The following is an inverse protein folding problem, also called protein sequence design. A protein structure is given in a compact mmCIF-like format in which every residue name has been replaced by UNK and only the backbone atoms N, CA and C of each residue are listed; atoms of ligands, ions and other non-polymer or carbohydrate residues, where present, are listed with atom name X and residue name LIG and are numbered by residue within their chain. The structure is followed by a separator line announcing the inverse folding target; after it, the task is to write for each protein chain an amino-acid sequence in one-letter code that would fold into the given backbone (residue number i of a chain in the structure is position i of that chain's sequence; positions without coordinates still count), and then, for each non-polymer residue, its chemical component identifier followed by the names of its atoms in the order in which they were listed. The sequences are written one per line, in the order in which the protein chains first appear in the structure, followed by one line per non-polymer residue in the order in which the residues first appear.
data_IF_510526366646
#
_entry.id   IF_510526366646
#
_cell.length_a   1.000
_cell.length_b   1.000
_cell.length_c   1.000
_cell.angle_alpha   90.00
_cell.angle_beta   90.00
_cell.angle_gamma   90.00
#
_symmetry.space_group_name_H-M   'P 1'
#
loop_
_entity.id
_entity.type
_entity.pdbx_description
1 polymer ?
#
# COMPACT_ATOMS: atom_id res chain seq x y z
N UNK A 1 -14.24 -0.30 -5.93
CA UNK A 1 -12.83 -0.52 -5.20
C UNK A 1 -13.12 -2.11 -6.14
N UNK A 2 -11.63 -2.78 -6.33
CA UNK A 2 -11.36 -3.43 -7.20
C UNK A 2 -11.75 -5.00 -6.35
N UNK A 3 -12.45 -5.81 -6.63
CA UNK A 3 -12.84 -7.41 -6.45
C UNK A 3 -11.90 -8.27 -6.20
N UNK A 4 -10.69 -8.05 -6.40
CA UNK A 4 -9.77 -9.10 -6.35
C UNK A 4 -9.25 -9.32 -5.29
N UNK A 5 -9.44 -10.37 -4.59
CA UNK A 5 -8.90 -11.12 -3.16
C UNK A 5 -7.20 -10.72 -3.09
N UNK A 6 -6.74 -10.60 -2.24
CA UNK A 6 -5.11 -10.27 -1.94
C UNK A 6 -5.39 -11.08 -0.37
N UNK A 7 -4.35 -11.75 -0.47
CA UNK A 7 -3.58 -12.75 0.67
C UNK A 7 -2.39 -12.62 1.00
N UNK A 8 -1.40 -12.98 2.37
CA UNK A 8 -0.28 -12.89 2.40
C UNK A 8 -0.16 -14.36 2.34
N UNK A 9 -1.10 -15.29 2.84
CA UNK A 9 -0.93 -17.31 2.56
C UNK A 9 -1.67 -17.32 1.03
N UNK A 10 -2.30 -18.80 1.18
CA UNK A 10 -2.33 -19.08 0.08
C UNK A 10 -4.06 -18.93 0.40
N UNK A 11 -4.68 -19.58 -1.00
CA UNK A 11 -6.37 -19.60 -1.05
C UNK A 11 -6.45 -21.15 -0.80
N UNK A 12 -7.65 -21.41 0.12
CA UNK A 12 -8.41 -22.66 -0.29
C UNK A 12 -9.34 -23.60 -1.49
N UNK A 13 -8.98 -23.16 -2.36
CA UNK A 13 -9.99 -23.33 -3.90
C UNK A 13 -8.71 -23.33 -4.82
N UNK A 14 -9.05 -24.01 -6.01
CA UNK A 14 -8.46 -24.21 -6.88
C UNK A 14 -8.07 -23.20 -8.01
N UNK A 15 -7.13 -22.70 -8.45
CA UNK A 15 -6.78 -21.40 -8.99
C UNK A 15 -5.34 -21.85 -10.46
N UNK A 16 -5.87 -21.18 -11.25
CA UNK A 16 -4.61 -21.05 -12.63
C UNK A 16 -3.50 -19.61 -12.24
N UNK A 17 -2.41 -19.86 -11.76
CA UNK A 17 -1.42 -18.97 -12.09
C UNK A 17 -1.37 -18.91 -12.97
N UNK A 18 -1.22 -16.79 -12.94
CA UNK A 18 -1.02 -16.29 -14.13
C UNK A 18 0.41 -15.23 -14.03
N UNK A 19 1.05 -15.40 -12.66
CA UNK A 19 2.22 -14.55 -12.66
C UNK A 19 2.18 -13.72 -11.25
N UNK A 20 3.84 -13.38 -11.52
CA UNK A 20 3.73 -12.27 -10.35
C UNK A 20 3.46 -11.00 -10.90
N UNK A 21 3.06 -9.75 -9.91
CA UNK A 21 2.06 -8.85 -9.79
C UNK A 21 3.53 -8.19 -9.02
N UNK A 22 3.97 -7.00 -9.20
CA UNK A 22 4.50 -6.12 -8.18
C UNK A 22 3.90 -4.74 -7.91
N UNK A 23 4.23 -3.61 -7.20
CA UNK A 23 3.86 -2.46 -6.73
C UNK A 23 4.84 -1.67 -5.91
N UNK A 24 5.78 -0.28 -6.39
CA UNK A 24 6.35 0.49 -4.97
C UNK A 24 5.67 1.66 -5.24
N UNK A 25 5.86 2.31 -3.98
CA UNK A 25 5.68 3.75 -4.01
C UNK A 25 6.56 3.88 -3.09
N UNK A 26 6.89 5.41 -3.00
CA UNK A 26 7.71 6.18 -1.74
C UNK A 26 6.99 7.80 -1.42
N UNK A 27 7.69 8.24 -0.40
CA UNK A 27 7.20 9.37 0.11
C UNK A 27 8.20 10.17 -0.40
N UNK A 28 9.29 10.25 -1.33
CA UNK A 28 9.99 10.43 -1.83
C UNK A 28 10.07 11.60 -2.38
N UNK A 29 10.17 12.80 -3.00
CA UNK A 29 10.01 13.91 -4.30
C UNK A 29 10.04 15.57 -3.58
N UNK A 30 10.72 16.17 -4.74
CA UNK A 30 11.17 17.44 -4.63
C UNK A 30 10.03 18.35 -4.68
N UNK A 31 9.14 17.97 -5.45
CA UNK A 31 7.28 18.89 -5.65
C UNK A 31 6.28 17.75 -5.29
N UNK A 32 5.96 17.09 -4.53
CA UNK A 32 5.39 16.18 -4.16
C UNK A 32 5.95 14.78 -4.84
N UNK A 33 5.43 13.90 -3.58
CA UNK A 33 5.48 12.53 -4.03
C UNK A 33 5.03 11.31 -4.79
N UNK A 34 4.99 9.98 -5.28
CA UNK A 34 4.14 9.10 -5.78
C UNK A 34 2.67 8.99 -4.84
N UNK A 35 3.26 9.11 -3.60
CA UNK A 35 2.44 8.74 -2.61
C UNK A 35 1.44 10.07 -2.65
N UNK A 36 2.15 11.43 -2.58
CA UNK A 36 1.29 12.39 -2.06
C UNK A 36 0.24 12.41 -3.07
N UNK A 37 0.36 12.03 -4.33
CA UNK A 37 -0.56 12.21 -5.26
C UNK A 37 -1.58 10.77 -5.53
N UNK A 38 -1.28 9.59 -5.00
CA UNK A 38 -1.94 8.33 -4.73
C UNK A 38 -3.06 9.01 -3.44
N UNK A 39 -2.69 9.44 -2.59
CA UNK A 39 -3.11 9.86 -1.03
C UNK A 39 -4.18 10.88 -1.64
N UNK A 40 -4.34 11.82 -2.54
CA UNK A 40 -5.36 12.29 -3.50
C UNK A 40 -6.57 11.61 -4.12
N UNK A 41 -5.81 11.08 -4.58
CA UNK A 41 -7.15 10.10 -5.23
C UNK A 41 -7.37 9.16 -4.49
N UNK A 42 -6.93 8.42 -3.37
CA UNK A 42 -7.74 7.82 -2.12
C UNK A 42 -8.51 7.95 -0.96
N UNK A 43 -8.57 9.87 -0.95
CA UNK A 43 -8.59 10.61 -0.22
C UNK A 43 -9.96 10.23 1.13
N UNK A 44 -10.93 9.79 0.03
CA UNK A 44 -12.32 9.45 0.27
C UNK A 44 -12.29 7.82 1.17
N UNK A 45 -11.94 7.17 0.23
CA UNK A 45 -11.33 5.96 1.03
C UNK A 45 -10.64 6.05 2.56
N UNK A 46 -10.08 6.72 2.04
CA UNK A 46 -8.75 6.78 3.87
C UNK A 46 -9.87 7.19 4.77
N UNK A 47 -10.76 8.14 4.23
CA UNK A 47 -11.15 8.71 5.10
C UNK A 47 -12.51 7.73 5.66
N UNK A 48 -13.13 7.47 4.99
CA UNK A 48 -13.78 6.35 5.27
C UNK A 48 -13.31 5.32 5.96
N UNK A 49 -12.42 4.87 5.89
CA UNK A 49 -11.72 3.68 6.73
C UNK A 49 -11.42 4.12 7.78
N UNK A 50 -10.92 5.51 8.01
CA UNK A 50 -10.62 6.24 9.80
C UNK A 50 -11.79 6.12 10.44
N UNK A 51 -12.93 6.78 9.79
CA UNK A 51 -14.10 6.94 10.41
C UNK A 51 -14.82 5.30 10.96
N UNK A 52 -14.52 4.15 10.32
CA UNK A 52 -14.97 3.22 10.25
C UNK A 52 -13.79 2.41 11.72
N UNK A 53 -12.93 3.12 12.01
CA UNK A 53 -11.86 2.13 13.36
C UNK A 53 -10.99 1.18 12.29
N UNK A 54 -10.68 1.15 11.28
CA UNK A 54 -10.30 -0.10 9.87
C UNK A 54 -8.74 0.12 9.72
N UNK A 55 -8.39 1.64 9.92
CA UNK A 55 -7.52 2.76 10.03
C UNK A 55 -6.87 3.49 10.84
N UNK A 56 -6.06 3.81 11.21
CA UNK A 56 -5.61 4.55 12.70
C UNK A 56 -6.00 6.34 12.39
N UNK A 57 -6.35 6.88 13.01
CA UNK A 57 -6.73 8.09 12.81
C UNK A 57 -5.37 8.82 12.94
N UNK A 58 -5.12 9.87 12.45
CA UNK A 58 -3.84 10.65 12.18
C UNK A 58 -3.61 11.11 13.54
N UNK A 59 -2.17 10.39 14.36
CA UNK A 59 -1.73 11.38 15.48
C UNK A 59 -1.02 12.28 14.61
N UNK A 60 -1.07 13.87 15.73
CA UNK A 60 -0.37 14.46 15.59
C UNK A 60 1.21 14.38 15.76
N UNK A 61 1.91 14.30 14.44
CA UNK A 61 3.32 13.53 15.30
C UNK A 61 4.01 15.43 16.06
N UNK A 62 4.13 14.81 17.28
CA UNK A 62 5.29 16.22 18.39
C UNK A 62 6.59 16.24 17.79
N UNK A 63 7.18 14.92 16.94
CA UNK A 63 8.23 14.85 16.66
C UNK A 63 9.02 16.44 16.03
N UNK A 64 8.25 16.77 15.14
CA UNK A 64 8.49 17.94 14.99
C UNK A 64 8.88 19.10 15.95
N UNK A 65 8.38 19.32 17.36
CA UNK A 65 9.17 20.16 18.33
C UNK A 65 9.95 19.79 18.44
N UNK A 66 10.60 18.53 18.12
CA UNK A 66 12.16 18.22 18.84
C UNK A 66 13.17 17.55 17.33
N UNK A 67 13.01 18.04 16.93
CA UNK A 67 13.68 18.13 15.57
C UNK A 67 14.09 16.76 14.77
N UNK A 68 13.50 15.49 14.85
CA UNK A 68 13.10 14.55 14.62
C UNK A 68 11.72 14.47 13.61
N UNK A 69 11.53 14.88 12.50
CA UNK A 69 10.56 14.41 11.54
C UNK A 69 10.11 12.91 11.06
N UNK A 70 8.83 12.03 12.57
CA UNK A 70 8.85 11.04 12.11
C UNK A 70 7.72 10.87 10.96
N UNK A 71 8.37 10.10 10.14
CA UNK A 71 7.74 9.73 9.11
C UNK A 71 6.37 9.19 9.56
N UNK A 72 5.57 9.67 10.03
CA UNK A 72 4.40 9.35 10.99
C UNK A 72 3.78 7.78 10.70
N UNK A 73 3.21 7.45 11.70
CA UNK A 73 2.89 5.55 11.76
C UNK A 73 1.51 5.88 10.72
N UNK A 74 0.77 6.30 10.79
CA UNK A 74 -0.28 6.96 9.80
C UNK A 74 0.18 7.05 8.31
N UNK A 75 1.29 7.47 7.77
CA UNK A 75 1.76 7.47 6.52
C UNK A 75 2.18 5.90 6.29
N UNK A 76 2.47 5.19 7.04
CA UNK A 76 2.72 3.70 6.57
C UNK A 76 1.22 3.07 6.44
N UNK A 77 0.11 3.28 7.08
CA UNK A 77 -0.83 2.22 6.90
C UNK A 77 -1.59 2.70 5.66
N UNK A 78 -1.55 4.37 5.50
CA UNK A 78 -1.64 4.65 3.93
C UNK A 78 -1.47 4.38 3.02
N UNK A 79 -0.33 4.29 3.32
CA UNK A 79 0.72 3.85 1.97
C UNK A 79 0.80 2.00 1.40
N UNK A 80 0.48 1.46 2.71
CA UNK A 80 0.06 0.29 2.34
C UNK A 80 -1.16 -0.31 1.82
N UNK A 81 -2.20 0.58 2.29
CA UNK A 81 -3.55 0.55 1.57
C UNK A 81 -4.05 1.05 0.21
N UNK A 82 -3.30 1.83 -0.11
CA UNK A 82 -2.72 2.60 -1.68
C UNK A 82 -2.07 1.61 -2.50
N UNK A 83 -0.82 0.94 -1.47
CA UNK A 83 -0.50 0.20 -2.38
C UNK A 83 -0.93 -1.08 -3.28
N UNK A 84 -1.81 -1.86 -1.95
CA UNK A 84 -2.78 -2.82 -1.71
C UNK A 84 -4.11 -2.71 -3.26
N UNK A 85 -4.50 -0.86 -3.13
CA UNK A 85 -5.40 -1.02 -4.17
C UNK A 85 -5.16 -1.25 -5.59
N UNK A 86 -3.60 -0.25 -5.61
CA UNK A 86 -2.58 0.23 -6.87
C UNK A 86 -2.16 -1.69 -7.40
N UNK A 87 -1.82 -2.43 -6.49
CA UNK A 87 -1.86 -4.20 -6.74
C UNK A 87 -2.91 -4.68 -7.45
N UNK A 88 -4.37 -4.34 -6.54
CA UNK A 88 -5.20 -5.43 -7.32
C UNK A 88 -5.28 -4.47 -9.02
N UNK A 89 -5.07 -3.20 -9.25
CA UNK A 89 -5.55 -2.52 -10.49
C UNK A 89 -4.04 -3.52 -11.16
N UNK A 90 -3.10 -3.75 -10.42
CA UNK A 90 -2.26 -4.69 -11.59
C UNK A 90 -2.91 -6.00 -11.96
N UNK A 91 -3.28 -6.88 -10.94
CA UNK A 91 -3.95 -8.24 -11.04
C UNK A 91 -5.32 -8.07 -11.84
N UNK A 92 -5.80 -7.30 -12.31
CA UNK A 92 -7.45 -7.16 -12.67
C UNK A 92 -6.32 -6.76 -14.31
N UNK A 93 -5.33 -6.45 -14.91
CA UNK A 93 -4.84 -6.54 -15.94
C UNK A 93 -4.75 -7.31 -16.82
N UNK A 94 -4.49 -8.32 -16.03
CA UNK A 94 -3.81 -9.91 -16.29
C UNK A 94 -4.97 -10.64 -15.87
N UNK A 95 -5.83 -10.47 -15.72
CA UNK A 95 -7.91 -10.99 -15.79
C UNK A 95 -7.70 -12.20 -14.08
N UNK A 96 -6.62 -11.57 -13.33
CA UNK A 96 -6.56 -12.52 -12.23
C UNK A 96 -7.69 -12.11 -10.96
N UNK A 97 -8.35 -12.97 -10.29
CA UNK A 97 -9.41 -12.91 -9.42
C UNK A 97 -8.46 -12.84 -8.08
N UNK A 98 -7.52 -13.66 -8.30
CA UNK A 98 -6.69 -12.90 -6.38
C UNK A 98 -5.58 -13.01 -6.64
N UNK A 99 -5.00 -12.76 -5.68
CA UNK A 99 -3.29 -12.12 -5.29
C UNK A 99 -2.49 -13.22 -4.16
N UNK A 100 -2.06 -14.22 -3.83
CA UNK A 100 -1.81 -14.71 -3.16
C UNK A 100 -0.34 -14.36 -2.83
N UNK A 101 0.13 -15.01 -1.89
CA UNK A 101 1.76 -15.26 -0.87
C UNK A 101 2.10 -13.64 -1.17
N UNK A 102 0.97 -12.45 -0.68
CA UNK A 102 1.61 -10.73 -0.70
C UNK A 102 2.20 -10.83 -0.02
N UNK A 103 3.60 -10.08 -0.02
CA UNK A 103 4.45 -9.70 0.40
C UNK A 103 4.90 -8.09 0.55
N UNK A 104 5.12 -7.68 1.52
CA UNK A 104 5.68 -5.98 1.95
C UNK A 104 7.28 -6.56 1.91
N UNK A 105 7.85 -5.16 0.99
CA UNK A 105 9.70 -4.30 1.79
C UNK A 105 9.20 -3.07 1.98
N UNK A 106 10.31 -2.83 3.12
CA UNK A 106 10.33 -1.57 3.36
C UNK A 106 11.50 -1.04 3.87
N UNK A 107 12.40 -0.07 2.79
CA UNK A 107 13.21 0.55 2.91
C UNK A 107 13.20 2.44 3.11
N UNK A 108 13.83 2.06 4.60
CA UNK A 108 13.96 3.74 4.95
C UNK A 108 15.25 3.99 4.80
N UNK A 109 15.41 5.50 4.11
CA UNK A 109 16.66 6.22 3.89
C UNK A 109 16.73 7.40 5.18
N UNK A 110 17.32 7.25 6.08
CA UNK A 110 16.90 7.94 7.18
C UNK A 110 18.26 9.34 7.50
N UNK A 111 18.49 9.53 5.99
CA UNK A 111 19.45 11.01 5.96
C UNK A 111 18.79 12.05 5.77
N UNK A 112 18.74 12.89 7.10
CA UNK A 112 18.20 14.10 7.14
C UNK A 112 16.39 14.16 6.98
N UNK A 113 15.97 14.00 5.98
CA UNK A 113 14.52 13.30 6.00
C UNK A 113 14.26 11.89 5.88
N UNK A 114 13.48 11.47 6.80
CA UNK A 114 13.12 10.10 6.74
C UNK A 114 11.59 9.68 5.66
N UNK A 115 12.45 9.02 4.48
CA UNK A 115 12.01 8.77 3.37
C UNK A 115 11.92 7.00 3.49
N UNK A 116 10.39 6.33 2.77
CA UNK A 116 10.17 5.23 3.05
C UNK A 116 10.61 4.78 1.51
N UNK A 117 10.27 3.91 0.85
CA UNK A 117 10.47 2.89 -0.68
C UNK A 117 9.77 1.30 0.49
N UNK A 118 8.32 1.44 -0.15
CA UNK A 118 7.66 0.57 0.12
C UNK A 118 7.19 -0.10 -0.92
N UNK A 119 7.23 -1.05 -0.94
CA UNK A 119 7.52 -2.38 -2.38
C UNK A 119 6.24 -3.54 -2.19
N UNK A 120 5.48 -3.81 -2.84
CA UNK A 120 4.69 -5.28 -2.18
C UNK A 120 4.32 -5.34 -3.94
N UNK A 121 4.65 -6.92 -3.50
CA UNK A 121 4.64 -8.27 -4.97
C UNK A 121 4.05 -9.54 -4.41
N UNK A 122 3.40 -9.91 -5.28
CA UNK A 122 2.25 -11.25 -5.13
C UNK A 122 2.54 -11.96 -6.25
N UNK A 123 1.53 -12.94 -6.17
CA UNK A 123 1.16 -13.94 -7.53
C UNK A 123 -0.39 -13.74 -7.66
N UNK A 124 -0.45 -13.18 -8.98
CA UNK A 124 -1.54 -13.53 -9.50
C UNK A 124 -2.05 -15.00 -10.21
N UNK A 125 -3.31 -14.82 -9.65
CA UNK A 125 -4.20 -15.94 -10.23
C UNK A 125 -5.87 -16.07 -10.42
N UNK A 126 -5.95 -16.69 -11.05
CA UNK A 126 -7.11 -17.09 -11.87
C UNK A 126 -8.12 -18.39 -10.97
N UNK A 127 -8.94 -17.86 -10.93
CA UNK A 127 -10.14 -18.97 -10.24
C UNK A 127 -10.77 -19.88 -11.29
N UNK A 128 -10.88 -21.05 -10.41
CA UNK A 128 -11.36 -22.03 -11.54
C UNK A 128 -13.36 -22.21 -11.26
#
# INVERSE_FOLDING_TARGET
MSNVIVTTGDLKQDYEILGPVYFQVSNKGLFGSALSNLKKKYVSEIKHMKNKGTMSADRADWGFLYGEWSVGQSDFESAFFIATEELKKRAEMVGADAIIAMRQDIDMDTNGFAYFYLQMYGTAVKLK
#
